data_IF_418939308811
#
_entry.id   IF_418939308811
#
_cell.length_a   1.000
_cell.length_b   1.000
_cell.length_c   1.000
_cell.angle_alpha   90.00
_cell.angle_beta   90.00
_cell.angle_gamma   90.00
#
_symmetry.space_group_name_H-M   'P 1'
#
loop_
_entity.id
_entity.type
_entity.pdbx_description
1 polymer ?
#
# COMPACT_ATOMS: atom_id res chain seq x y z
N UNK A 1 17.78 3.20 -2.27
CA UNK A 1 16.62 2.65 -3.06
C UNK A 1 15.92 2.65 -2.13
N UNK A 2 14.74 2.58 -2.98
CA UNK A 2 13.47 3.29 -2.02
C UNK A 2 12.82 2.11 -0.92
N UNK A 3 12.00 2.26 -0.41
CA UNK A 3 11.05 2.08 0.49
C UNK A 3 9.48 1.32 0.38
N UNK A 4 8.91 0.65 0.32
CA UNK A 4 7.73 -0.02 0.64
C UNK A 4 6.98 -0.02 2.01
N UNK A 5 6.51 0.47 1.96
CA UNK A 5 4.95 0.44 3.20
C UNK A 5 4.52 -0.83 2.39
N UNK A 6 3.65 -2.16 2.56
CA UNK A 6 3.53 -3.03 2.24
C UNK A 6 2.28 -3.30 3.45
N UNK A 7 0.98 -3.70 2.54
CA UNK A 7 -0.31 -3.64 3.53
C UNK A 7 -1.41 -4.13 3.15
N UNK A 8 -1.68 -5.25 3.95
CA UNK A 8 -3.00 -6.00 2.84
C UNK A 8 -3.58 -6.85 4.07
N UNK A 9 -4.82 -7.05 3.99
CA UNK A 9 -5.94 -6.78 4.68
C UNK A 9 -7.46 -7.73 3.65
N UNK A 10 -8.14 -8.38 4.19
CA UNK A 10 -9.51 -8.44 3.50
C UNK A 10 -10.49 -7.29 4.10
N UNK A 11 -11.29 -6.62 3.35
CA UNK A 11 -12.30 -6.11 3.68
C UNK A 11 -13.81 -6.32 3.52
N UNK A 12 -14.88 -5.11 3.94
CA UNK A 12 -16.07 -5.92 3.93
C UNK A 12 -16.26 -5.60 2.52
N UNK A 13 -16.31 -4.53 2.34
CA UNK A 13 -16.56 -3.78 0.87
C UNK A 13 -15.37 -3.26 -0.12
N UNK A 14 -15.02 -3.22 -1.15
CA UNK A 14 -14.01 -2.85 -1.66
C UNK A 14 -14.18 -1.09 -1.85
N UNK A 15 -15.59 -1.00 -2.44
CA UNK A 15 -15.97 0.31 -2.81
C UNK A 15 -15.61 0.96 -1.17
N UNK A 16 -16.39 0.80 -0.45
CA UNK A 16 -16.18 1.29 0.98
C UNK A 16 -15.31 1.32 1.53
N UNK A 17 -14.17 0.71 1.31
CA UNK A 17 -12.75 0.74 1.47
C UNK A 17 -12.00 1.80 0.51
N UNK A 18 -12.19 1.71 -0.83
CA UNK A 18 -11.74 2.82 -1.66
C UNK A 18 -11.86 3.97 -1.17
N UNK A 19 -13.43 4.27 -0.72
CA UNK A 19 -13.82 5.99 -0.65
C UNK A 19 -12.88 5.99 0.75
N UNK A 20 -12.84 4.97 1.68
CA UNK A 20 -11.98 5.79 2.64
C UNK A 20 -10.18 5.65 2.20
N UNK A 21 -10.05 4.73 1.62
CA UNK A 21 -8.54 5.31 0.82
C UNK A 21 -8.69 6.29 0.32
N UNK A 22 -9.19 7.15 -0.91
CA UNK A 22 -9.38 8.27 -1.59
C UNK A 22 -9.62 9.29 -0.74
N UNK A 23 -10.00 9.70 0.54
CA UNK A 23 -10.24 10.97 1.61
C UNK A 23 -8.83 10.63 1.81
N UNK A 24 -7.99 10.11 2.11
CA UNK A 24 -6.15 10.17 2.40
C UNK A 24 -6.36 11.05 3.60
N UNK A 25 -6.65 10.19 4.80
CA UNK A 25 -6.79 10.86 5.97
C UNK A 25 -4.75 11.00 6.44
N UNK A 26 -4.28 10.29 5.55
CA UNK A 26 -2.73 10.66 6.21
C UNK A 26 -2.19 11.62 5.40
N UNK A 27 -2.44 11.91 4.32
CA UNK A 27 -2.04 12.76 2.85
C UNK A 27 -0.96 12.09 2.39
N UNK A 28 -0.83 11.28 1.96
CA UNK A 28 -0.06 10.30 1.45
C UNK A 28 0.87 11.35 0.54
N UNK A 29 0.58 12.48 0.03
CA UNK A 29 1.63 12.79 -1.06
C UNK A 29 2.53 13.93 -0.01
N UNK A 30 1.85 14.42 0.44
CA UNK A 30 3.24 15.60 1.80
C UNK A 30 3.50 14.39 2.97
N UNK A 31 3.23 13.59 3.18
CA UNK A 31 3.92 12.11 3.88
C UNK A 31 5.21 11.74 3.32
N UNK A 32 5.13 11.86 1.75
CA UNK A 32 6.53 11.32 1.06
C UNK A 32 6.09 10.27 0.41
N UNK A 33 5.13 9.82 0.23
CA UNK A 33 4.30 8.78 -0.63
C UNK A 33 5.00 9.22 -2.46
N UNK A 34 5.93 8.43 -2.85
CA UNK A 34 6.13 8.50 -4.72
C UNK A 34 5.18 8.35 -5.39
N UNK A 35 4.55 7.16 -4.92
CA UNK A 35 3.74 6.36 -5.93
C UNK A 35 2.99 5.14 -4.98
N UNK A 36 1.85 4.75 -5.84
CA UNK A 36 1.17 3.65 -4.39
C UNK A 36 0.24 2.80 -5.71
N UNK A 37 0.89 1.26 -5.34
CA UNK A 37 -0.50 0.02 -6.15
C UNK A 37 -1.50 -0.24 -5.08
N UNK A 38 -2.69 -0.82 -5.52
CA UNK A 38 -3.59 -1.35 -4.93
C UNK A 38 -3.54 -2.26 -6.35
N UNK A 39 -3.86 -3.87 -5.09
CA UNK A 39 -3.90 -5.20 -5.98
C UNK A 39 -5.11 -5.88 -5.38
N UNK A 40 -6.14 -6.93 -5.36
CA UNK A 40 -6.88 -7.63 -5.32
C UNK A 40 -6.78 -8.97 -5.84
N UNK A 41 -6.89 -9.79 -4.25
CA UNK A 41 -6.62 -11.43 -4.91
C UNK A 41 -7.42 -11.96 -6.31
N UNK A 42 -6.83 -12.04 -7.02
CA UNK A 42 -7.75 -12.64 -8.15
C UNK A 42 -8.47 -13.69 -7.33
N UNK A 43 -8.41 -14.58 -6.62
CA UNK A 43 -9.70 -15.42 -5.76
C UNK A 43 -10.29 -15.14 -5.09
N UNK A 44 -10.11 -13.97 -4.27
CA UNK A 44 -10.78 -13.02 -2.86
C UNK A 44 -10.81 -11.45 -3.51
N UNK A 45 -12.01 -10.97 -4.03
CA UNK A 45 -11.29 -9.57 -4.72
C UNK A 45 -11.72 -8.69 -3.00
N UNK A 46 -11.97 -9.50 -2.27
CA UNK A 46 -12.32 -8.47 -1.01
C UNK A 46 -11.17 -8.36 -0.27
N UNK A 47 -9.99 -9.03 -0.71
CA UNK A 47 -8.72 -9.14 0.02
C UNK A 47 -7.67 -8.23 -0.66
N UNK A 48 -7.22 -6.98 -0.12
CA UNK A 48 -6.43 -5.86 -0.95
C UNK A 48 -5.22 -6.26 -0.32
N UNK A 49 -4.16 -5.46 -0.88
CA UNK A 49 -2.56 -5.38 -1.22
C UNK A 49 -2.50 -3.74 -1.73
N UNK A 50 -1.92 -3.42 -0.70
CA UNK A 50 -1.35 -1.85 -1.35
C UNK A 50 0.18 -2.02 -1.11
N UNK A 51 0.89 -1.61 -1.49
CA UNK A 51 2.13 -0.81 -1.55
C UNK A 51 2.20 0.70 -1.86
N UNK A 52 2.80 1.58 -1.19
CA UNK A 52 3.19 2.65 -1.11
C UNK A 52 4.89 2.60 -1.12
N UNK A 53 5.18 3.96 -1.96
CA UNK A 53 6.55 3.95 -2.07
C UNK A 53 6.90 5.12 -1.60
N UNK A 54 8.29 4.87 -0.94
CA UNK A 54 8.60 6.32 -0.29
C UNK A 54 10.49 6.16 -1.05
N UNK A 55 11.01 6.94 -1.05
CA UNK A 55 12.59 7.37 -1.18
C UNK A 55 13.58 7.32 0.14
N UNK A 56 12.72 7.19 1.25
CA UNK A 56 13.23 7.50 2.25
C UNK A 56 12.73 6.80 3.22
N UNK A 57 13.65 5.65 4.41
CA UNK A 57 12.91 5.13 5.66
C UNK A 57 12.51 5.23 6.46
N UNK A 58 13.27 6.79 6.52
CA UNK A 58 12.48 7.36 7.87
C UNK A 58 10.68 8.14 7.57
N UNK A 59 10.57 8.37 6.14
CA UNK A 59 9.10 8.82 6.06
C UNK A 59 8.29 7.67 5.85
N UNK A 60 9.07 6.53 5.38
CA UNK A 60 8.57 4.97 5.09
C UNK A 60 7.56 4.58 6.21
N UNK A 61 8.78 4.61 7.39
CA UNK A 61 8.86 4.17 9.06
C UNK A 61 7.53 4.85 9.83
N UNK A 62 7.50 6.97 9.78
CA UNK A 62 6.82 7.67 10.13
C UNK A 62 4.91 7.21 9.81
N UNK A 63 5.38 7.14 8.39
CA UNK A 63 4.09 6.70 7.60
C UNK A 63 3.29 5.39 8.06
N UNK A 64 4.27 4.62 8.86
CA UNK A 64 3.73 3.43 8.94
C UNK A 64 3.25 3.40 10.27
N UNK A 65 3.59 4.02 11.43
CA UNK A 65 3.48 4.88 12.56
C UNK A 65 2.02 5.00 12.51
N UNK A 66 1.37 5.92 11.57
CA UNK A 66 0.87 6.85 11.63
C UNK A 66 -0.67 6.09 10.86
N UNK A 67 -0.19 4.99 10.30
CA UNK A 67 -1.07 4.14 9.60
C UNK A 67 -1.86 3.33 10.70
N UNK A 68 -1.43 2.63 11.62
CA UNK A 68 -1.18 1.93 12.56
C UNK A 68 -2.19 2.72 13.60
N UNK A 69 -2.32 4.10 14.22
CA UNK A 69 -2.77 4.75 14.77
C UNK A 69 -4.02 4.85 14.09
N UNK A 70 -4.39 5.22 12.76
CA UNK A 70 -5.85 4.92 11.99
C UNK A 70 -5.97 4.01 11.96
N UNK A 71 -5.47 2.85 12.26
CA UNK A 71 -6.52 1.77 11.93
C UNK A 71 -6.93 1.64 12.96
N UNK A 72 -6.36 2.44 14.00
CA UNK A 72 -7.03 1.87 15.49
C UNK A 72 -8.68 2.60 15.88
N UNK A 73 -8.93 3.57 14.80
CA UNK A 73 -10.24 4.58 15.00
C UNK A 73 -11.06 3.81 13.85
N UNK A 74 -10.71 3.13 12.62
CA UNK A 74 -11.56 2.97 11.72
C UNK A 74 -11.73 1.44 11.75
N UNK A 75 -13.03 0.99 11.12
CA UNK A 75 -13.73 -0.07 11.28
C UNK A 75 -13.25 -0.96 9.84
N UNK A 76 -13.26 -0.49 8.67
CA UNK A 76 -13.27 -0.61 7.53
C UNK A 76 -12.16 -1.73 6.90
N UNK A 77 -11.31 -2.20 7.90
CA UNK A 77 -10.29 -3.11 8.00
C UNK A 77 -10.55 -4.41 9.14
N UNK A 78 -10.25 -5.31 8.50
CA UNK A 78 -10.05 -6.23 9.74
C UNK A 78 -8.66 -7.18 9.50
N UNK A 79 -8.11 -7.09 10.37
CA UNK A 79 -6.58 -7.60 10.53
C UNK A 79 -6.03 -7.51 9.69
N UNK A 80 -5.32 -5.74 9.78
CA UNK A 80 -4.56 -5.52 8.55
C UNK A 80 -3.17 -5.37 8.92
N UNK A 81 -2.32 -6.07 7.89
CA UNK A 81 -0.68 -6.16 8.37
C UNK A 81 -0.13 -5.45 7.91
N UNK A 82 1.05 -4.20 8.29
CA UNK A 82 1.91 -3.77 7.10
C UNK A 82 3.08 -4.44 7.55
N UNK A 83 3.56 -3.88 6.83
CA UNK A 83 5.73 -3.91 7.25
C UNK A 83 6.08 -2.82 6.13
N UNK A 84 7.12 -2.63 6.40
CA UNK A 84 7.80 -1.16 5.89
C UNK A 84 9.61 -2.49 5.12
N UNK A 85 9.31 -2.65 4.11
CA UNK A 85 10.19 -3.46 3.08
C UNK A 85 11.14 -2.27 2.05
N UNK A 86 12.56 -2.61 2.30
CA UNK A 86 13.64 -2.00 1.53
C UNK A 86 13.84 -3.01 -0.02
N UNK A 87 14.03 -2.37 -0.84
CA UNK A 87 13.80 -2.63 -2.34
C UNK A 87 15.16 -2.62 -2.72
N UNK A 88 15.82 -3.85 -2.68
CA UNK A 88 17.23 -4.52 -2.74
C UNK A 88 17.34 -4.62 -4.20
N UNK A 89 16.74 -4.69 -5.11
CA UNK A 89 17.05 -5.16 -6.25
C UNK A 89 15.90 -5.12 -7.05
N UNK A 90 15.44 -4.61 -7.99
CA UNK A 90 14.65 -4.10 -9.37
C UNK A 90 15.07 -4.27 -10.44
N UNK A 91 14.45 -4.93 -11.30
CA UNK A 91 15.10 -5.46 -12.84
C UNK A 91 13.69 -5.18 -13.52
N UNK A 92 13.72 -4.77 -14.73
CA UNK A 92 12.21 -4.30 -15.82
C UNK A 92 12.95 -5.11 -17.12
N UNK A 93 12.19 -6.18 -17.20
CA UNK A 93 12.02 -7.12 -18.54
C UNK A 93 11.02 -6.37 -19.25
N UNK A 94 11.54 -6.33 -20.59
CA UNK A 94 10.51 -5.87 -21.94
C UNK A 94 9.24 -6.94 -22.19
N UNK A 95 8.12 -6.16 -21.98
CA UNK A 95 6.58 -7.68 -21.92
C UNK A 95 6.47 -7.58 -23.51
N UNK A 96 6.17 -8.57 -24.02
CA UNK A 96 6.06 -8.38 -25.14
C UNK A 96 7.29 -8.95 -25.92
N UNK A 97 8.11 -8.68 -26.13
CA UNK A 97 9.29 -8.63 -27.00
C UNK A 97 9.35 -10.88 -27.15
N UNK A 98 8.88 -11.55 -26.67
CA UNK A 98 8.61 -12.80 -27.14
C UNK A 98 8.09 -12.73 -28.55
N UNK A 99 7.25 -11.88 -28.79
CA UNK A 99 6.29 -12.18 -30.18
C UNK A 99 7.47 -11.12 -31.34
N UNK A 100 8.27 -10.67 -30.90
CA UNK A 100 9.21 -9.82 -32.29
C UNK A 100 10.24 -11.02 -33.20
#
# INVERSE_FOLDING_TARGET
MPYIVRIEHPVPSYEGWKQAFDADPIDREQSGVTRYRIARDTADPSYVQIDLEFEGREEADAFHVRLQELWERVSVVHDPAARVVEVVESHTYRPGRAED
#
